data_IF_153032006615
#
_entry.id   IF_153032006615
#
_cell.length_a   1.000
_cell.length_b   1.000
_cell.length_c   1.000
_cell.angle_alpha   90.00
_cell.angle_beta   90.00
_cell.angle_gamma   90.00
#
_symmetry.space_group_name_H-M   'P 1'
#
loop_
_entity.id
_entity.type
_entity.pdbx_description
1 polymer ?
#
# COMPACT_ATOMS: atom_id res chain seq x y z
N UNK A 1 26.09 -9.50 4.11
CA UNK A 1 26.62 -8.50 4.32
C UNK A 1 24.94 -7.51 3.86
N UNK A 2 24.71 -6.26 4.67
CA UNK A 2 23.45 -5.67 4.72
C UNK A 2 23.62 -4.64 3.81
N UNK A 3 23.38 -4.33 2.48
CA UNK A 3 22.81 -3.72 1.75
C UNK A 3 22.30 -2.76 1.45
N UNK A 4 21.61 -0.94 2.34
CA UNK A 4 20.46 -0.64 2.21
C UNK A 4 20.45 -0.49 0.57
N UNK A 5 18.86 0.12 0.85
CA UNK A 5 18.22 0.32 -0.03
C UNK A 5 18.98 1.99 -0.35
N UNK A 6 19.02 2.38 -1.98
CA UNK A 6 19.21 3.68 -1.76
C UNK A 6 18.07 4.61 -2.19
N UNK A 7 18.00 5.55 -1.60
CA UNK A 7 16.63 6.82 -1.84
C UNK A 7 16.36 6.72 -3.32
N UNK A 8 16.85 7.02 -4.48
CA UNK A 8 16.30 7.32 -5.63
C UNK A 8 16.13 6.25 -6.30
N UNK A 9 16.12 4.88 -5.96
CA UNK A 9 15.36 3.56 -6.43
C UNK A 9 14.05 3.26 -5.74
N UNK A 10 13.53 4.28 -4.94
CA UNK A 10 12.51 4.29 -3.67
C UNK A 10 11.38 4.79 -4.90
N UNK A 11 10.04 4.40 -4.72
CA UNK A 11 9.14 4.52 -5.39
C UNK A 11 8.31 4.75 -4.44
N UNK A 12 7.16 5.45 -3.65
CA UNK A 12 6.17 5.91 -2.65
C UNK A 12 4.89 5.76 -3.24
N UNK A 13 3.96 4.96 -4.00
CA UNK A 13 2.74 4.95 -4.53
C UNK A 13 1.48 5.10 -4.18
N UNK A 14 0.75 6.05 -4.29
CA UNK A 14 -0.70 5.75 -3.61
C UNK A 14 -0.29 6.61 -2.67
N UNK A 15 0.82 7.55 -2.17
CA UNK A 15 0.70 7.92 -0.96
C UNK A 15 -0.10 9.68 -1.01
N UNK A 16 -1.27 9.59 -0.11
CA UNK A 16 -1.91 10.57 0.27
C UNK A 16 -1.52 11.86 0.65
N UNK A 17 -2.03 12.62 1.71
CA UNK A 17 -1.32 13.39 2.48
C UNK A 17 -0.26 13.15 3.42
N UNK A 18 0.86 13.65 3.53
CA UNK A 18 1.80 13.31 3.97
C UNK A 18 1.89 14.16 5.62
N UNK A 19 2.54 13.32 6.46
CA UNK A 19 3.03 14.15 7.69
C UNK A 19 3.79 15.67 7.64
N UNK A 20 3.58 16.38 8.45
CA UNK A 20 5.01 17.21 8.25
C UNK A 20 6.65 16.51 7.89
N UNK A 21 6.70 15.60 8.94
CA UNK A 21 7.80 14.60 9.16
C UNK A 21 7.93 14.38 7.99
N UNK A 22 6.98 13.09 7.25
CA UNK A 22 7.07 12.40 6.35
C UNK A 22 7.56 13.30 4.83
N UNK A 23 6.66 14.87 5.32
CA UNK A 23 7.87 15.54 3.65
C UNK A 23 8.54 15.86 3.82
N UNK A 24 9.24 16.22 4.97
CA UNK A 24 10.86 16.84 5.24
C UNK A 24 11.69 15.80 5.23
N UNK A 25 11.12 14.51 5.11
CA UNK A 25 12.14 12.80 5.03
C UNK A 25 11.71 12.64 3.55
N UNK A 26 11.18 12.33 2.78
CA UNK A 26 10.78 12.55 1.29
C UNK A 26 11.65 13.59 0.46
N UNK A 27 11.80 15.00 1.32
CA UNK A 27 12.38 15.89 0.12
C UNK A 27 13.94 16.23 0.57
N UNK A 28 14.22 15.67 1.34
CA UNK A 28 16.07 15.51 2.08
C UNK A 28 16.41 14.24 1.64
N UNK A 29 15.46 12.79 1.12
CA UNK A 29 15.90 12.07 0.77
C UNK A 29 15.72 12.30 -0.85
N UNK A 30 15.01 12.99 -1.13
CA UNK A 30 14.54 12.81 -2.71
C UNK A 30 13.66 11.81 -3.46
N UNK A 31 13.00 10.75 -2.25
CA UNK A 31 12.36 9.99 -2.90
C UNK A 31 11.37 10.55 -3.41
N UNK A 32 10.80 9.79 -4.66
CA UNK A 32 9.74 9.94 -5.51
C UNK A 32 8.48 9.65 -4.95
N UNK A 33 7.43 10.57 -5.02
CA UNK A 33 6.37 10.09 -4.58
C UNK A 33 4.89 9.91 -5.55
N UNK A 34 3.58 9.71 -5.52
CA UNK A 34 2.84 9.80 -6.62
C UNK A 34 1.92 9.43 -5.49
N UNK A 35 0.67 10.64 -5.47
CA UNK A 35 -0.52 10.32 -5.46
C UNK A 35 -1.61 9.30 -6.11
N UNK A 36 -2.74 8.50 -5.26
CA UNK A 36 -3.40 7.97 -6.05
C UNK A 36 -4.47 8.54 -7.20
N UNK A 37 -4.50 9.96 -7.36
CA UNK A 37 -5.08 10.44 -8.17
C UNK A 37 -4.33 10.52 -9.72
N UNK A 38 -3.05 11.21 -8.92
CA UNK A 38 -1.81 11.15 -10.40
C UNK A 38 -1.52 9.84 -10.81
N UNK A 39 -2.03 8.75 -10.00
CA UNK A 39 -2.05 7.36 -10.79
C UNK A 39 -2.90 6.65 -11.46
N UNK A 40 -3.84 7.49 -11.36
CA UNK A 40 -5.69 7.13 -11.96
C UNK A 40 -5.13 7.79 -13.33
N UNK A 41 -4.47 8.64 -13.54
CA UNK A 41 -4.25 9.87 -14.58
C UNK A 41 -3.17 9.02 -16.05
N UNK A 42 -1.63 8.74 -15.19
CA UNK A 42 -0.95 7.85 -15.41
C UNK A 42 0.29 7.28 -14.93
N UNK A 43 0.55 6.17 -14.83
CA UNK A 43 1.88 5.03 -14.63
C UNK A 43 2.84 5.95 -15.01
N UNK A 44 2.79 6.20 -16.35
CA UNK A 44 3.82 6.70 -17.08
C UNK A 44 5.30 7.13 -15.80
N UNK A 45 5.39 7.55 -15.72
CA UNK A 45 6.08 8.61 -14.21
C UNK A 45 6.85 7.46 -13.39
N UNK A 46 5.85 6.66 -12.97
CA UNK A 46 7.03 5.05 -12.42
C UNK A 46 7.65 4.18 -13.29
N UNK A 47 6.86 3.85 -14.93
CA UNK A 47 7.44 3.51 -15.60
C UNK A 47 8.98 4.03 -16.26
N UNK A 48 8.72 5.56 -16.56
CA UNK A 48 10.10 6.12 -16.93
C UNK A 48 11.00 6.26 -15.54
N UNK A 49 10.67 6.22 -14.06
CA UNK A 49 11.41 6.05 -13.02
C UNK A 49 12.38 4.75 -13.24
N UNK A 50 11.40 3.17 -13.71
CA UNK A 50 12.73 1.97 -13.41
C UNK A 50 13.20 2.01 -14.68
N UNK A 51 13.14 2.49 -16.13
CA UNK A 51 13.85 2.88 -16.87
C UNK A 51 15.13 3.75 -16.89
N UNK A 52 14.84 4.98 -16.37
CA UNK A 52 15.88 5.86 -16.56
C UNK A 52 16.40 5.18 -15.04
N UNK A 53 16.53 4.71 -13.99
CA UNK A 53 17.36 3.88 -13.00
C UNK A 53 17.92 2.84 -13.43
N UNK A 54 17.68 2.51 -14.66
CA UNK A 54 18.07 0.84 -14.78
C UNK A 54 17.41 -0.47 -13.72
N UNK A 55 16.40 -0.61 -13.28
CA UNK A 55 16.32 -0.87 -12.25
C UNK A 55 15.76 -2.54 -12.69
N UNK A 56 16.49 -3.47 -12.86
CA UNK A 56 16.10 -4.69 -12.83
C UNK A 56 15.35 -5.75 -12.40
N UNK A 57 15.27 -5.50 -11.63
CA UNK A 57 14.97 -6.05 -10.58
C UNK A 57 13.71 -5.52 -9.77
N UNK A 58 12.14 -5.49 -9.64
CA UNK A 58 11.10 -4.08 -8.56
C UNK A 58 11.01 -5.49 -7.17
N UNK A 59 11.55 -5.13 -5.94
CA UNK A 59 10.31 -5.25 -5.02
C UNK A 59 9.13 -4.84 -4.88
N UNK A 60 7.87 -4.86 -4.93
CA UNK A 60 7.01 -4.23 -4.20
C UNK A 60 6.43 -4.26 -2.79
N UNK A 61 5.75 -3.64 -2.41
CA UNK A 61 5.06 -3.59 -0.85
C UNK A 61 3.98 -3.00 -0.69
N UNK A 62 3.29 -3.57 -0.45
CA UNK A 62 1.63 -2.98 -0.84
C UNK A 62 0.98 -3.10 0.95
N UNK A 63 1.34 -1.87 1.58
CA UNK A 63 0.59 -1.72 2.89
C UNK A 63 -0.83 -1.65 2.08
N UNK A 64 -1.94 -2.50 2.80
CA UNK A 64 -3.13 -2.52 2.51
C UNK A 64 -4.16 -1.25 2.76
N UNK A 65 -3.35 -0.53 3.28
CA UNK A 65 -4.41 0.55 3.87
C UNK A 65 -3.82 1.99 2.17
N UNK A 66 -3.46 1.98 1.52
CA UNK A 66 -3.47 2.64 0.09
C UNK A 66 -4.97 2.37 -0.64
N UNK A 67 -5.20 1.40 -0.06
CA UNK A 67 -6.96 1.16 -0.45
C UNK A 67 -8.35 2.01 0.11
N UNK A 68 -9.27 2.78 -0.37
CA UNK A 68 -10.07 2.69 -0.03
C UNK A 68 -10.90 2.14 0.81
N UNK A 69 -11.05 2.25 2.47
CA UNK A 69 -12.12 1.81 3.34
C UNK A 69 -13.13 1.15 2.64
N UNK A 70 -14.15 2.07 2.12
CA UNK A 70 -15.40 1.73 1.21
C UNK A 70 -15.22 0.44 0.35
N UNK A 71 -14.22 0.37 -0.07
CA UNK A 71 -13.98 -0.43 -0.92
C UNK A 71 -13.29 -2.01 -0.69
N UNK A 72 -12.45 -1.39 0.71
CA UNK A 72 -11.67 -3.14 0.87
C UNK A 72 -11.72 -2.44 3.05
N UNK A 73 -12.63 -3.53 3.65
CA UNK A 73 -13.25 -3.24 4.42
C UNK A 73 -11.62 -4.16 5.56
N UNK A 74 -11.08 -4.53 4.96
CA UNK A 74 -10.19 -5.36 6.02
C UNK A 74 -8.63 -4.40 6.56
N UNK A 75 -9.15 -3.21 6.71
CA UNK A 75 -7.88 -2.00 6.95
C UNK A 75 -8.25 -1.35 8.55
N UNK A 76 -7.11 -0.98 8.72
CA UNK A 76 -7.16 -0.15 10.07
C UNK A 76 -8.65 0.99 9.87
N UNK A 77 -8.28 1.76 9.21
CA UNK A 77 -9.27 2.84 9.20
C UNK A 77 -10.70 2.34 8.74
N UNK A 78 -11.09 0.91 8.71
CA UNK A 78 -12.31 0.51 8.66
C UNK A 78 -12.59 -0.20 9.84
N UNK A 79 -12.08 -0.48 10.86
CA UNK A 79 -12.30 -0.82 12.17
C UNK A 79 -14.10 -0.44 12.79
N UNK A 80 -14.56 -1.28 13.23
CA UNK A 80 -16.17 -0.66 12.99
C UNK A 80 -16.20 -0.18 14.59
N UNK A 81 -15.14 -0.60 15.25
CA UNK A 81 -15.01 -0.49 16.70
C UNK A 81 -14.69 0.69 17.68
N UNK A 82 -13.93 1.26 16.16
CA UNK A 82 -13.36 2.78 16.47
C UNK A 82 -13.14 3.55 15.33
N UNK A 83 -12.93 4.96 15.32
CA UNK A 83 -12.68 5.48 14.10
C UNK A 83 -11.02 5.77 14.40
N UNK A 84 -10.35 5.66 13.23
CA UNK A 84 -8.74 6.52 13.84
C UNK A 84 -8.75 7.66 12.46
N UNK A 85 -7.86 8.57 13.17
CA UNK A 85 -7.70 10.07 12.97
C UNK A 85 -6.37 10.53 13.29
N UNK A 86 -5.68 9.64 12.92
CA UNK A 86 -4.02 10.22 13.00
C UNK A 86 -3.22 10.29 11.44
N UNK A 87 -4.01 9.85 10.50
CA UNK A 87 -3.63 10.05 9.29
C UNK A 87 -4.53 9.87 8.56
N UNK A 88 -4.28 10.09 6.89
CA UNK A 88 -5.23 10.08 5.77
C UNK A 88 -5.60 8.28 5.69
N UNK A 89 -6.68 8.17 5.38
CA UNK A 89 -6.63 6.51 4.61
C UNK A 89 -6.36 7.01 3.28
N UNK A 90 -6.09 5.97 2.98
CA UNK A 90 -6.05 5.46 1.32
C UNK A 90 -7.42 5.69 0.56
N UNK A 91 -7.13 6.12 -0.82
CA UNK A 91 -8.12 6.63 -1.73
C UNK A 91 -8.14 5.63 -3.11
N UNK A 92 -7.11 4.27 -3.17
CA UNK A 92 -7.07 3.74 -4.30
C UNK A 92 -8.27 2.50 -4.13
N UNK A 93 -8.60 2.81 -5.70
CA UNK A 93 -9.54 0.98 -5.88
C UNK A 93 -8.88 -0.21 -6.06
N UNK A 94 -9.52 -1.26 -5.14
CA UNK A 94 -8.58 -2.41 -6.24
C UNK A 94 -7.99 -2.56 -7.68
N UNK A 95 -9.09 -2.55 -8.48
CA UNK A 95 -8.57 -2.51 -9.68
C UNK A 95 -8.14 -1.44 -10.57
N UNK A 96 -7.31 -0.41 -9.75
CA UNK A 96 -6.05 0.28 -9.88
C UNK A 96 -4.99 0.08 -9.36
N UNK A 97 -4.99 -0.51 -8.26
CA UNK A 97 -3.84 -1.08 -7.29
C UNK A 97 -3.64 -2.87 -8.32
N UNK A 98 -4.33 -3.46 -9.18
CA UNK A 98 -4.37 -4.68 -9.75
C UNK A 98 -3.32 -4.10 -11.14
N UNK A 99 -3.88 -2.61 -11.91
CA UNK A 99 -3.56 -2.50 -13.13
C UNK A 99 -2.37 -1.72 -12.64
N UNK A 100 -1.92 -1.14 -11.81
CA UNK A 100 -0.38 -0.54 -11.30
C UNK A 100 0.54 -2.02 -11.33
N UNK A 101 -0.13 -3.04 -10.44
CA UNK A 101 0.63 -3.61 -10.49
C UNK A 101 1.21 -4.94 -11.51
N UNK A 102 0.32 -4.74 -12.05
CA UNK A 102 0.29 -5.34 -13.73
C UNK A 102 1.50 -4.50 -14.40
N UNK A 103 1.10 -3.60 -14.90
CA UNK A 103 1.66 -2.57 -15.70
C UNK A 103 3.79 -2.11 -15.27
N UNK A 104 3.60 -2.12 -14.11
CA UNK A 104 5.02 -2.42 -13.37
C UNK A 104 5.69 -4.19 -13.86
N UNK A 105 4.76 -5.07 -13.86
CA UNK A 105 5.49 -6.38 -13.70
C UNK A 105 6.04 -6.43 -15.28
N UNK A 106 5.24 -5.69 -16.46
CA UNK A 106 5.35 -5.52 -17.64
C UNK A 106 7.04 -4.97 -17.88
N UNK A 107 7.75 -3.88 -16.91
CA UNK A 107 8.75 -3.30 -17.35
C UNK A 107 9.86 -3.79 -17.14
N UNK A 108 9.85 -4.84 -15.73
CA UNK A 108 10.83 -5.12 -14.98
C UNK A 108 10.35 -6.66 -14.20
N UNK A 109 11.47 -6.94 -13.99
CA UNK A 109 11.03 -8.83 -13.41
C UNK A 109 10.73 -8.15 -11.51
N UNK A 110 9.61 -8.55 -11.30
CA UNK A 110 9.28 -8.79 -9.59
C UNK A 110 9.68 -9.77 -8.97
N UNK A 111 10.76 -9.50 -8.01
CA UNK A 111 11.33 -10.06 -7.32
C UNK A 111 11.06 -10.34 -6.08
N UNK A 112 10.62 -9.49 -5.33
CA UNK A 112 9.63 -9.37 -4.04
C UNK A 112 8.33 -9.05 -4.07
N UNK A 113 7.32 -9.62 -3.49
CA UNK A 113 6.09 -9.03 -3.03
C UNK A 113 5.96 -9.40 -1.40
N UNK A 114 5.53 -7.80 -0.94
CA UNK A 114 5.23 -8.03 0.23
C UNK A 114 3.31 -7.31 0.36
N UNK A 115 2.94 -7.59 1.08
CA UNK A 115 1.05 -7.78 1.54
C UNK A 115 1.03 -7.34 3.66
N UNK A 116 1.16 -6.42 3.57
CA UNK A 116 0.99 -5.79 4.97
C UNK A 116 -0.37 -5.39 5.61
N UNK A 117 -0.72 -4.95 6.77
CA UNK A 117 -1.52 -4.19 7.06
C UNK A 117 -3.22 -5.02 6.82
N UNK A 118 -3.25 -5.95 6.79
CA UNK A 118 -4.58 -6.74 6.66
C UNK A 118 -5.03 -7.10 8.06
N UNK A 119 -6.65 -5.99 8.42
CA UNK A 119 -6.83 -6.42 9.54
C UNK A 119 -8.27 -6.83 9.15
N UNK A 120 -8.49 -8.26 9.01
CA UNK A 120 -10.04 -8.86 8.89
C UNK A 120 -11.19 -8.79 9.82
N UNK A 121 -11.53 -7.59 10.23
CA UNK A 121 -12.35 -7.36 11.53
C UNK A 121 -13.39 -8.44 11.09
N UNK A 122 -14.41 -8.17 10.06
CA UNK A 122 -15.72 -8.70 10.35
C UNK A 122 -15.15 -11.11 10.31
N UNK A 123 -14.05 -10.87 10.10
CA UNK A 123 -13.62 -12.54 9.86
C UNK A 123 -13.24 -12.84 11.43
N UNK A 124 -12.03 -11.65 12.16
CA UNK A 124 -12.11 -11.76 13.55
C UNK A 124 -13.17 -11.95 14.61
N UNK A 125 -14.47 -10.44 14.35
CA UNK A 125 -15.48 -10.70 15.19
C UNK A 125 -16.49 -12.09 14.86
N UNK A 126 -16.20 -12.58 13.56
CA UNK A 126 -17.08 -13.82 13.28
C UNK A 126 -16.40 -15.03 14.07
N UNK A 127 -15.29 -15.07 13.62
CA UNK A 127 -14.46 -16.14 15.29
C UNK A 127 -14.82 -15.97 16.54
N UNK A 128 -14.64 -15.00 16.73
CA UNK A 128 -15.08 -14.67 18.41
C UNK A 128 -16.50 -14.90 18.36
N UNK A 129 -17.66 -14.63 18.13
CA UNK A 129 -18.86 -15.05 17.95
C UNK A 129 -19.29 -16.74 18.00
N UNK A 130 -18.67 -16.85 16.82
CA UNK A 130 -18.78 -18.49 16.85
C UNK A 130 -18.15 -19.19 18.02
N UNK A 131 -16.60 -18.52 18.95
CA UNK A 131 -16.24 -19.24 19.98
C UNK A 131 -16.95 -19.28 20.89
N UNK A 132 -18.45 -18.44 21.50
CA UNK A 132 -19.20 -18.29 22.19
C UNK A 132 -20.10 -19.11 22.13
N UNK A 133 -20.35 -19.83 21.18
CA UNK A 133 -21.30 -20.51 20.85
C UNK A 133 -21.12 -22.18 21.46
N UNK A 134 -21.84 -22.99 22.27
CA UNK A 134 -21.74 -24.16 22.84
C UNK A 134 -21.25 -25.44 22.19
N UNK A 135 -22.37 -25.34 21.34
CA UNK A 135 -22.33 -26.41 20.17
C UNK A 135 -21.12 -26.41 19.39
N UNK A 136 -20.69 -24.88 19.15
CA UNK A 136 -19.57 -24.81 18.03
C UNK A 136 -18.20 -24.67 18.76
N UNK A 137 -17.79 -25.06 20.35
CA UNK A 137 -16.54 -24.48 20.84
C UNK A 137 -16.28 -25.41 21.88
N UNK A 138 -16.60 -26.89 21.90
CA UNK A 138 -16.28 -27.66 22.19
C UNK A 138 -14.98 -28.22 21.36
#
# INVERSE_FOLDING_TARGET
>A
MKIPLKPENVFIAGLEVPTEQDTEIIQRLGIKTAGTSELINSTEPLKNGIKKSNIKHLAIHIDLDVLDPKAFRSLLFANPGSSYEFSAAGTMQIPQLLNLIKELSEETDVVGLGITEHMPWDSINLKNLLGEITILNG
#
